data_IF_390187711598
#
_entry.id   IF_390187711598
#
_cell.length_a   1.000
_cell.length_b   1.000
_cell.length_c   1.000
_cell.angle_alpha   90.00
_cell.angle_beta   90.00
_cell.angle_gamma   90.00
#
_symmetry.space_group_name_H-M   'P 1'
#
loop_
_entity.id
_entity.type
_entity.pdbx_description
1 polymer ?
#
# COMPACT_ATOMS: atom_id res chain seq x y z
N UNK A 1 18.26 -3.52 33.43
CA UNK A 1 17.32 -4.18 33.28
C UNK A 1 17.04 -3.40 31.84
N UNK A 2 17.39 -4.64 30.86
CA UNK A 2 17.20 -4.81 29.18
C UNK A 2 15.84 -4.64 29.06
N UNK A 3 15.79 -2.99 28.21
CA UNK A 3 14.06 -2.98 27.61
C UNK A 3 14.09 -3.96 26.65
N UNK A 4 12.63 -4.68 26.92
CA UNK A 4 11.89 -5.41 25.81
C UNK A 4 12.04 -4.77 24.45
N UNK A 5 12.93 -5.50 24.09
CA UNK A 5 12.42 -4.85 22.19
C UNK A 5 10.75 -5.88 21.89
N UNK A 6 10.31 -4.73 21.74
CA UNK A 6 8.92 -5.60 21.34
C UNK A 6 8.70 -6.16 19.85
N UNK A 7 8.18 -7.70 19.95
CA UNK A 7 8.31 -8.48 19.19
C UNK A 7 7.00 -7.86 17.88
N UNK A 8 7.08 -6.60 17.42
CA UNK A 8 6.11 -5.75 16.69
C UNK A 8 6.04 -6.26 15.14
N UNK A 9 7.29 -6.54 14.46
CA UNK A 9 7.72 -6.32 13.19
C UNK A 9 7.00 -7.39 12.45
N UNK A 10 6.34 -8.43 12.78
CA UNK A 10 5.77 -9.94 11.61
C UNK A 10 4.39 -9.99 12.10
N UNK A 11 3.38 -9.62 12.46
CA UNK A 11 1.96 -9.48 12.19
C UNK A 11 1.53 -9.24 11.01
N UNK A 12 0.74 -9.98 10.27
CA UNK A 12 -0.06 -9.24 9.16
C UNK A 12 -0.99 -8.19 9.44
N UNK A 13 -0.70 -6.94 8.99
CA UNK A 13 -1.19 -5.59 8.75
C UNK A 13 -2.43 -5.28 7.97
N UNK A 14 -2.88 -4.85 8.06
CA UNK A 14 -4.94 -5.22 7.67
C UNK A 14 -4.92 -3.66 7.14
N UNK A 15 -4.87 -2.96 6.20
CA UNK A 15 -5.38 -1.80 5.94
C UNK A 15 -6.84 -1.77 5.19
N UNK A 16 -7.34 -0.72 5.58
CA UNK A 16 -9.20 -1.14 4.70
C UNK A 16 -9.08 0.57 4.20
N UNK A 17 -9.78 0.51 2.91
CA UNK A 17 -9.81 1.68 1.80
C UNK A 17 -11.35 1.59 1.52
N UNK A 18 -11.51 2.50 1.61
CA UNK A 18 -13.56 3.75 1.49
C UNK A 18 -12.89 4.16 0.01
N UNK A 19 -13.15 3.75 -1.43
CA UNK A 19 -13.61 4.40 -2.88
C UNK A 19 -14.76 4.89 -2.06
N UNK A 20 -14.44 6.04 -2.87
CA UNK A 20 -15.46 7.50 -3.37
C UNK A 20 -16.88 6.45 -4.07
N UNK A 21 -18.00 6.58 -4.19
CA UNK A 21 -19.27 6.70 -4.89
C UNK A 21 -18.76 6.51 -6.05
N UNK A 22 -19.53 5.38 -7.00
CA UNK A 22 -19.45 5.89 -8.53
C UNK A 22 -20.40 7.01 -8.72
N UNK A 23 -20.16 6.82 -9.93
CA UNK A 23 -21.93 8.07 -10.67
C UNK A 23 -22.75 7.20 -10.53
N UNK A 24 -22.78 6.06 -10.82
CA UNK A 24 -24.05 4.92 -11.07
C UNK A 24 -24.44 5.14 -9.59
N UNK A 25 -24.00 4.90 -8.62
CA UNK A 25 -24.42 5.04 -7.42
C UNK A 25 -25.12 6.06 -6.85
N UNK A 26 -24.58 7.48 -7.24
CA UNK A 26 -25.06 8.02 -7.15
C UNK A 26 -26.47 8.87 -7.52
N UNK A 27 -26.49 8.55 -8.94
CA UNK A 27 -27.74 8.48 -9.62
C UNK A 27 -28.81 7.84 -9.04
N UNK A 28 -28.19 6.30 -8.51
CA UNK A 28 -29.65 5.58 -8.05
C UNK A 28 -29.71 5.76 -6.78
N UNK A 29 -29.09 6.98 -5.85
CA UNK A 29 -29.66 7.81 -4.54
C UNK A 29 -29.03 6.61 -3.76
N UNK A 30 -28.11 5.55 -3.62
CA UNK A 30 -26.85 4.74 -2.82
C UNK A 30 -26.57 5.89 -1.70
N UNK A 31 -27.02 5.05 -0.38
CA UNK A 31 -26.43 6.26 0.78
C UNK A 31 -24.98 5.60 1.20
N UNK A 32 -24.31 6.49 1.34
CA UNK A 32 -22.99 5.79 2.23
C UNK A 32 -23.38 5.57 3.11
N UNK A 33 -22.66 4.06 3.27
CA UNK A 33 -22.90 3.63 5.03
C UNK A 33 -21.92 3.47 5.68
N UNK A 34 -20.91 3.98 5.41
CA UNK A 34 -19.11 4.24 5.62
C UNK A 34 -18.72 5.77 6.09
N UNK A 35 -18.60 5.25 7.99
CA UNK A 35 -18.06 6.78 8.58
C UNK A 35 -16.12 6.56 8.96
N UNK A 36 -15.98 7.41 8.54
CA UNK A 36 -14.21 6.94 9.47
C UNK A 36 -13.97 7.71 10.71
N UNK A 37 -13.69 7.64 11.50
CA UNK A 37 -13.16 8.70 12.61
C UNK A 37 -11.92 9.07 12.61
N UNK A 38 -11.60 10.12 12.14
CA UNK A 38 -10.38 10.61 11.58
C UNK A 38 -8.88 10.23 12.69
N UNK A 39 -9.43 10.50 14.35
CA UNK A 39 -8.32 10.33 15.17
C UNK A 39 -7.86 8.76 15.46
N UNK A 40 -9.06 8.32 15.23
CA UNK A 40 -9.06 6.41 15.74
C UNK A 40 -9.05 5.74 14.04
N UNK A 41 -8.56 4.77 14.56
CA UNK A 41 -7.55 3.97 12.75
C UNK A 41 -9.25 2.60 12.91
N UNK A 42 -10.44 3.78 13.06
CA UNK A 42 -12.03 3.02 13.44
C UNK A 42 -12.51 3.17 11.95
N UNK A 43 -13.15 2.40 11.46
CA UNK A 43 -14.13 2.74 10.65
C UNK A 43 -15.64 1.96 11.17
N UNK A 44 -16.82 2.82 10.92
CA UNK A 44 -18.29 2.47 11.26
C UNK A 44 -19.06 2.14 9.97
N UNK A 45 -19.82 1.07 10.25
CA UNK A 45 -20.83 0.85 9.39
C UNK A 45 -22.21 0.68 9.59
N UNK A 46 -22.71 1.76 9.06
CA UNK A 46 -24.34 1.75 9.60
C UNK A 46 -24.07 2.55 10.94
N UNK A 47 -25.22 2.51 11.83
CA UNK A 47 -25.52 3.39 13.59
C UNK A 47 -24.75 2.74 14.46
N UNK A 48 -23.78 0.78 14.17
CA UNK A 48 -24.34 0.27 15.42
C UNK A 48 -23.37 -0.90 15.20
N UNK A 49 -22.53 -0.72 13.96
CA UNK A 49 -20.94 -1.70 13.97
C UNK A 49 -19.73 -0.52 13.99
N UNK A 50 -18.66 -0.77 14.69
CA UNK A 50 -17.35 -0.33 14.54
C UNK A 50 -16.16 -1.07 14.61
N UNK A 51 -15.60 -1.40 13.61
CA UNK A 51 -13.97 -1.96 13.49
C UNK A 51 -12.47 -1.05 13.26
N UNK A 52 -11.69 -1.65 14.10
CA UNK A 52 -10.52 -1.46 14.13
C UNK A 52 -9.30 -2.23 12.90
N UNK A 53 -8.76 -1.02 12.41
CA UNK A 53 -7.53 -2.14 11.71
C UNK A 53 -6.06 -1.33 12.11
N UNK A 54 -4.95 -1.78 11.51
CA UNK A 54 -3.96 -0.89 11.24
C UNK A 54 -3.89 0.16 10.89
N UNK A 55 -4.75 0.55 9.42
CA UNK A 55 -4.54 2.06 9.06
C UNK A 55 -6.12 2.01 8.27
N UNK A 56 -6.66 3.12 8.32
CA UNK A 56 -8.09 3.67 7.58
C UNK A 56 -7.89 4.45 6.93
N UNK A 57 -8.39 4.17 5.56
CA UNK A 57 -8.11 5.40 4.43
C UNK A 57 -9.74 5.50 3.70
N UNK A 58 -10.19 7.13 3.60
CA UNK A 58 -11.28 7.54 3.80
C UNK A 58 -11.29 7.32 2.32
N UNK A 59 -12.40 7.88 1.23
CA UNK A 59 -12.77 8.32 0.07
C UNK A 59 -11.91 9.44 -0.64
N UNK A 60 -11.28 10.40 0.25
CA UNK A 60 -10.31 11.54 -0.35
C UNK A 60 -9.09 10.92 -0.18
N UNK A 61 -8.31 9.60 0.67
CA UNK A 61 -7.48 9.17 0.11
C UNK A 61 -6.89 9.12 -1.10
N UNK A 62 -5.51 9.44 -1.23
CA UNK A 62 -4.79 9.18 -2.53
C UNK A 62 -3.96 8.43 -2.37
N UNK A 63 -3.84 7.74 -3.93
CA UNK A 63 -2.63 6.60 -3.91
C UNK A 63 -1.46 6.76 -3.48
N UNK A 64 -0.53 7.99 -3.42
CA UNK A 64 1.02 8.06 -3.01
C UNK A 64 0.44 8.20 -1.57
N UNK A 65 -0.42 8.92 -0.64
CA UNK A 65 -0.37 8.09 0.45
C UNK A 65 -0.46 7.24 1.08
N UNK A 66 -1.64 6.41 0.43
CA UNK A 66 -1.52 4.95 0.86
C UNK A 66 -0.39 3.97 0.58
N UNK A 67 0.15 4.13 -0.53
CA UNK A 67 1.85 3.60 -0.76
C UNK A 67 2.89 4.35 0.21
N UNK A 68 2.91 5.58 0.57
CA UNK A 68 3.91 5.85 1.47
C UNK A 68 3.51 5.04 3.02
N UNK A 69 2.44 5.04 3.28
CA UNK A 69 1.38 4.62 4.54
C UNK A 69 1.86 2.89 4.97
N UNK A 70 1.70 1.90 3.94
CA UNK A 70 1.53 0.60 4.00
C UNK A 70 2.52 0.10 3.12
N UNK A 71 3.22 0.58 2.14
CA UNK A 71 4.32 -0.20 1.28
C UNK A 71 5.29 0.59 1.20
N UNK A 72 5.62 1.76 1.41
CA UNK A 72 7.06 1.98 1.49
C UNK A 72 8.24 1.33 2.72
N UNK A 73 7.95 1.05 3.67
CA UNK A 73 8.26 -0.06 4.66
C UNK A 73 8.79 -1.05 4.15
N UNK A 74 7.88 -1.31 3.30
CA UNK A 74 7.86 -3.25 2.49
C UNK A 74 9.42 -3.50 2.25
N UNK A 75 8.97 -2.13 1.20
CA UNK A 75 10.09 -2.16 -0.03
C UNK A 75 11.65 -1.88 0.37
N UNK A 76 11.57 -1.00 1.72
CA UNK A 76 13.04 -0.49 2.58
C UNK A 76 13.14 -2.25 2.90
N UNK A 77 12.58 -3.23 3.65
CA UNK A 77 12.51 -4.68 4.34
C UNK A 77 13.24 -5.48 2.94
N UNK A 78 12.40 -5.16 1.99
CA UNK A 78 13.40 -6.19 1.22
C UNK A 78 14.30 -5.65 0.81
N UNK A 79 15.20 -4.59 0.84
CA UNK A 79 16.38 -4.20 0.67
C UNK A 79 17.59 -5.34 1.70
N UNK A 80 16.81 -5.28 2.94
CA UNK A 80 17.24 -5.62 4.06
C UNK A 80 17.26 -7.43 4.03
N UNK A 81 16.86 -7.90 2.97
CA UNK A 81 16.64 -9.01 2.85
C UNK A 81 15.15 -10.20 3.03
N UNK A 82 14.10 -9.32 3.26
CA UNK A 82 13.15 -9.56 4.18
C UNK A 82 12.12 -10.05 2.80
N UNK A 83 11.39 -10.83 2.88
CA UNK A 83 9.42 -10.76 1.90
C UNK A 83 8.64 -9.97 2.39
N UNK A 84 8.41 -9.48 0.63
CA UNK A 84 7.30 -8.45 1.27
C UNK A 84 5.85 -9.00 0.41
N UNK A 85 5.00 -8.63 0.84
CA UNK A 85 3.48 -9.40 0.43
C UNK A 85 2.60 -8.30 0.38
N UNK A 86 2.08 -8.26 -0.20
CA UNK A 86 0.73 -7.10 -0.34
C UNK A 86 -0.43 -7.63 -1.30
N UNK A 87 -1.59 -8.12 -1.01
CA UNK A 87 -2.69 -8.37 -1.64
C UNK A 87 -3.87 -7.52 -1.20
N UNK A 88 -4.80 -7.25 -2.68
CA UNK A 88 -6.14 -6.40 -2.42
C UNK A 88 -6.79 -7.27 -2.26
N UNK A 89 -7.87 -7.07 -0.92
CA UNK A 89 -9.22 -8.21 -1.10
C UNK A 89 -10.62 -7.23 -0.94
N UNK A 90 -11.53 -7.63 -1.84
CA UNK A 90 -12.75 -6.86 -1.67
C UNK A 90 -13.80 -7.29 -2.64
N UNK A 91 -15.18 -7.19 -2.76
CA UNK A 91 -15.81 -7.61 -3.91
C UNK A 91 -15.76 -7.06 -5.06
N UNK A 92 -16.32 -7.63 -5.87
CA UNK A 92 -16.20 -6.94 -7.37
C UNK A 92 -16.64 -5.39 -7.44
N UNK A 93 -16.00 -4.37 -7.94
CA UNK A 93 -16.39 -3.05 -7.64
C UNK A 93 -15.97 -2.58 -7.18
N UNK A 94 -14.88 -2.91 -5.91
CA UNK A 94 -14.45 -2.33 -5.02
C UNK A 94 -13.60 -1.37 -5.19
N UNK A 95 -12.63 -1.44 -6.01
CA UNK A 95 -11.28 -0.61 -6.41
C UNK A 95 -9.89 -1.66 -6.07
N UNK A 96 -9.85 -2.75 -6.03
CA UNK A 96 -8.70 -3.82 -6.20
C UNK A 96 -7.93 -3.71 -7.17
N UNK A 97 -8.03 -3.63 -8.40
CA UNK A 97 -7.60 -3.10 -9.70
C UNK A 97 -6.75 -1.55 -9.62
N UNK A 98 -7.85 -0.73 -9.15
CA UNK A 98 -7.05 0.45 -9.03
C UNK A 98 -6.12 1.03 -8.13
N UNK A 99 -6.24 0.59 -6.44
CA UNK A 99 -5.53 0.36 -5.76
C UNK A 99 -4.16 -0.84 -5.96
N UNK A 100 -3.91 -1.49 -6.78
CA UNK A 100 -2.98 -2.04 -6.83
C UNK A 100 -1.96 -1.45 -8.25
N UNK A 101 -2.79 -1.18 -9.48
CA UNK A 101 -2.26 -0.69 -10.55
C UNK A 101 -2.13 -1.96 -11.52
N UNK A 102 -2.89 -2.50 -11.34
CA UNK A 102 -3.04 -4.23 -12.35
C UNK A 102 -3.35 -3.95 -13.73
N UNK A 103 -4.46 -2.32 -13.57
CA UNK A 103 -5.42 -1.74 -14.83
C UNK A 103 -4.47 -1.27 -15.85
N UNK A 104 -4.27 -1.68 -16.91
CA UNK A 104 -3.10 -1.12 -17.98
C UNK A 104 -4.06 -0.26 -18.73
N UNK A 105 -3.99 0.86 -18.29
CA UNK A 105 -4.98 1.70 -19.06
C UNK A 105 -4.10 3.01 -19.55
N UNK A 106 -4.04 3.08 -20.70
CA UNK A 106 -2.84 4.45 -21.51
C UNK A 106 -3.50 5.89 -20.90
N UNK A 107 -2.41 6.78 -20.22
CA UNK A 107 -3.28 7.98 -19.94
C UNK A 107 -3.90 8.26 -18.69
N UNK A 108 -3.32 6.97 -17.33
CA UNK A 108 -3.48 7.53 -16.01
C UNK A 108 -2.82 8.26 -15.90
N UNK A 109 -2.98 9.41 -14.48
CA UNK A 109 -1.86 10.11 -14.41
C UNK A 109 -1.10 9.57 -13.34
N UNK A 110 0.18 10.12 -13.04
CA UNK A 110 1.02 9.75 -12.25
C UNK A 110 0.41 9.73 -10.66
N UNK A 111 -0.32 10.66 -10.51
CA UNK A 111 -1.25 10.20 -8.98
C UNK A 111 -2.17 9.38 -8.79
N UNK A 112 -2.49 8.92 -9.93
CA UNK A 112 -3.46 7.80 -10.10
C UNK A 112 -2.74 6.50 -10.50
N UNK A 113 -1.52 6.67 -10.20
CA UNK A 113 -0.95 4.86 -10.66
C UNK A 113 -0.76 4.60 -9.11
N UNK A 114 -0.98 3.17 -9.23
CA UNK A 114 -1.44 2.03 -8.04
C UNK A 114 -0.60 1.75 -6.97
N UNK A 115 -0.21 1.26 -6.58
CA UNK A 115 0.87 -0.13 -5.79
C UNK A 115 1.67 -0.33 -6.45
N UNK A 116 1.90 -0.87 -7.84
CA UNK A 116 2.70 -1.57 -8.26
C UNK A 116 3.39 -1.00 -9.01
N UNK A 117 3.32 -0.07 -9.76
CA UNK A 117 3.99 0.50 -10.52
C UNK A 117 4.99 1.48 -9.56
N UNK A 118 4.73 2.20 -8.46
CA UNK A 118 4.95 3.01 -7.23
C UNK A 118 6.49 2.01 -7.25
N UNK A 119 5.84 0.62 -6.87
CA UNK A 119 6.76 -0.53 -6.36
C UNK A 119 7.51 -0.58 -7.25
N UNK A 120 7.62 -1.01 -7.99
CA UNK A 120 8.42 -0.90 -9.23
C UNK A 120 8.97 0.00 -9.23
N UNK A 121 8.65 1.38 -9.30
CA UNK A 121 10.20 2.67 -9.84
C UNK A 121 10.94 2.84 -8.23
N UNK A 122 9.92 2.59 -6.83
CA UNK A 122 10.96 2.90 -5.53
C UNK A 122 12.11 1.78 -6.00
N UNK A 123 11.81 0.25 -6.42
CA UNK A 123 12.62 -0.53 -6.03
C UNK A 123 14.00 -0.05 -6.81
N UNK A 124 13.67 0.10 -8.02
CA UNK A 124 14.79 0.01 -9.19
C UNK A 124 15.86 1.43 -8.41
N UNK A 125 15.14 2.55 -8.34
CA UNK A 125 15.58 3.51 -7.86
C UNK A 125 16.28 3.49 -6.63
N UNK A 126 16.39 2.72 -5.45
CA UNK A 126 16.62 2.13 -4.33
C UNK A 126 17.59 1.19 -4.48
N UNK A 127 17.52 0.24 -5.42
CA UNK A 127 18.79 -0.60 -6.26
C UNK A 127 20.15 0.39 -6.51
N UNK A 128 19.14 1.54 -7.36
CA UNK A 128 20.75 3.04 -7.82
C UNK A 128 21.04 3.32 -6.80
N UNK A 129 20.43 3.81 -5.89
CA UNK A 129 20.66 4.72 -4.58
C UNK A 129 22.24 3.73 -3.94
N UNK A 130 21.67 2.12 -3.61
CA UNK A 130 22.32 1.79 -2.60
C UNK A 130 23.88 1.46 -3.29
N UNK A 131 23.84 1.33 -5.07
CA UNK A 131 25.02 0.60 -6.02
C UNK A 131 25.83 1.89 -5.77
N UNK A 132 25.38 3.29 -5.83
CA UNK A 132 26.01 4.59 -5.60
C UNK A 132 26.64 4.80 -4.73
N UNK A 133 25.71 4.77 -3.65
CA UNK A 133 26.82 5.09 -2.27
C UNK A 133 27.74 3.61 -1.55
N UNK A 134 27.59 2.62 -2.17
CA UNK A 134 28.94 1.55 -2.60
C UNK A 134 30.17 2.06 -3.09
N UNK A 135 29.54 2.10 -3.84
CA UNK A 135 30.57 2.94 -5.05
C UNK A 135 31.49 4.31 -3.85
N UNK A 136 31.05 5.32 -3.82
CA UNK A 136 31.16 6.48 -3.02
C UNK A 136 32.11 5.94 -1.59
N UNK A 137 31.59 4.81 -1.06
CA UNK A 137 32.17 4.13 0.30
C UNK A 137 33.35 3.41 0.02
N UNK A 138 33.50 2.87 -1.59
CA UNK A 138 34.61 1.97 -1.80
C UNK A 138 34.58 0.38 -1.52
N UNK A 139 33.25 0.41 -1.36
CA UNK A 139 32.60 -1.41 -1.15
C UNK A 139 32.45 -1.88 -2.21
N UNK A 140 32.57 -3.00 -1.94
CA UNK A 140 31.59 -3.88 -3.27
C UNK A 140 30.27 -3.87 -3.20
N UNK A 141 29.93 -3.30 -4.54
CA UNK A 141 28.03 -2.62 -4.76
C UNK A 141 27.54 -4.46 -4.35
N UNK A 142 26.34 -4.23 -4.04
CA UNK A 142 25.16 -4.85 -3.64
C UNK A 142 25.09 -5.65 -5.00
N UNK A 143 24.99 -7.14 -4.63
CA UNK A 143 23.88 -7.90 -6.01
C UNK A 143 22.76 -8.08 -5.35
N UNK A 144 21.76 -7.94 -6.39
CA UNK A 144 20.61 -8.09 -6.45
C UNK A 144 20.10 -8.60 -7.56
N UNK A 145 19.36 -9.84 -7.76
CA UNK A 145 18.76 -10.68 -8.78
C UNK A 145 17.30 -10.95 -8.60
N UNK A 146 16.82 -10.75 -9.99
CA UNK A 146 15.70 -11.25 -10.26
C UNK A 146 15.19 -12.14 -11.03
N UNK A 147 14.06 -12.86 -10.19
CA UNK A 147 14.20 -14.67 -10.36
C UNK A 147 12.35 -14.03 -10.71
N UNK A 148 12.41 -14.59 -12.09
CA UNK A 148 10.89 -14.96 -12.89
C UNK A 148 10.38 -15.60 -12.35
N UNK A 149 9.75 -15.96 -11.44
CA UNK A 149 8.81 -17.17 -11.10
C UNK A 149 7.56 -17.63 -12.78
N UNK A 150 8.56 -18.86 -13.24
CA UNK A 150 7.88 -19.33 -13.80
C UNK A 150 6.60 -20.21 -13.99
N UNK A 151 5.57 -19.84 -13.77
CA UNK A 151 4.43 -20.77 -13.62
C UNK A 151 4.01 -21.86 -14.71
#
# INVERSE_FOLDING_TARGET
MPEQTDNEDTSVRVAVRIRPQLAREKIDMCRTCTTVAAETKQISLGSDRMFTYDFVFDMDSQQNEIYDTIVRSLIEGCFDGYNATVFAYGQTGSGKTYTMGTGFEPGIKAEEEGIIPRAVHHLFAGIQERKEKAEAAKEPAPEFKIHALHG
#
